data_IF_873300837578
#
_entry.id   IF_873300837578
#
_cell.length_a   1.000
_cell.length_b   1.000
_cell.length_c   1.000
_cell.angle_alpha   90.00
_cell.angle_beta   90.00
_cell.angle_gamma   90.00
#
_symmetry.space_group_name_H-M   'P 1'
#
loop_
_entity.id
_entity.type
_entity.pdbx_description
1 polymer ?
#
# COMPACT_ATOMS: atom_id res chain seq x y z
N UNK A 1 -13.26 0.48 -14.56
CA UNK A 1 -12.11 -0.28 -14.25
C UNK A 1 -11.79 0.89 -12.82
N UNK A 2 -11.75 -0.03 -11.71
CA UNK A 2 -11.23 0.44 -10.52
C UNK A 2 -9.71 0.30 -10.24
N UNK A 3 -8.83 1.23 -10.38
CA UNK A 3 -7.59 0.84 -10.29
C UNK A 3 -6.71 1.39 -9.34
N UNK A 4 -6.82 0.97 -7.97
CA UNK A 4 -5.91 1.47 -6.22
C UNK A 4 -5.16 0.71 -6.31
N UNK A 5 -3.83 0.88 -5.54
CA UNK A 5 -3.55 2.48 -6.23
C UNK A 5 -3.17 2.48 -7.81
N UNK A 6 -3.30 4.05 -7.94
CA UNK A 6 -3.08 4.69 -9.24
C UNK A 6 -1.50 4.94 -9.34
N UNK A 7 -0.07 4.16 -9.73
CA UNK A 7 1.43 4.79 -9.70
C UNK A 7 1.23 5.66 -11.02
N UNK A 8 0.19 6.21 -11.89
CA UNK A 8 0.50 7.14 -12.47
C UNK A 8 0.10 8.52 -11.88
N UNK A 9 -0.61 8.73 -11.66
CA UNK A 9 -1.05 9.58 -10.36
C UNK A 9 -0.54 9.66 -9.34
N UNK A 10 -0.13 8.50 -8.83
CA UNK A 10 0.11 8.62 -7.24
C UNK A 10 -0.43 8.85 -6.33
N UNK A 11 -1.58 8.03 -6.40
CA UNK A 11 -2.99 8.26 -5.42
C UNK A 11 -3.48 6.50 -5.15
N UNK A 12 -4.11 6.86 -4.03
CA UNK A 12 -4.69 5.60 -3.54
C UNK A 12 -6.18 5.82 -2.89
N UNK A 13 -7.06 5.59 -2.88
CA UNK A 13 -8.47 5.60 -2.19
C UNK A 13 -8.93 3.90 -1.83
N UNK A 14 -9.27 4.68 -0.08
CA UNK A 14 -10.28 3.53 0.59
C UNK A 14 -11.11 4.00 1.33
N UNK A 15 -12.00 3.17 1.31
CA UNK A 15 -13.44 3.79 2.42
C UNK A 15 -13.77 2.88 3.70
N UNK A 16 -13.93 2.89 4.65
CA UNK A 16 -15.11 1.99 5.82
C UNK A 16 -13.37 2.21 6.50
N UNK A 17 -13.43 1.01 7.28
CA UNK A 17 -12.20 0.35 8.26
C UNK A 17 -11.20 1.01 7.66
N UNK A 18 -10.57 0.58 6.73
CA UNK A 18 -8.99 0.74 6.17
C UNK A 18 -9.19 2.22 5.65
N UNK A 19 -10.24 3.10 5.56
CA UNK A 19 -9.81 4.34 5.24
C UNK A 19 -9.49 5.06 6.40
N UNK A 20 -10.85 4.74 7.53
CA UNK A 20 -10.72 4.93 9.03
C UNK A 20 -9.02 5.04 9.44
N UNK A 21 -8.44 3.77 9.28
CA UNK A 21 -7.61 3.38 9.77
C UNK A 21 -5.81 4.18 9.25
N UNK A 22 -6.09 4.55 7.90
CA UNK A 22 -5.34 5.17 7.48
C UNK A 22 -5.46 6.78 7.59
N UNK A 23 -6.13 7.46 7.72
CA UNK A 23 -6.31 8.92 7.97
C UNK A 23 -6.84 9.03 9.31
N UNK A 24 -6.66 8.06 10.43
CA UNK A 24 -6.58 8.42 11.95
C UNK A 24 -4.90 8.07 12.05
N UNK A 25 -4.36 7.39 11.57
CA UNK A 25 -2.85 6.80 12.01
C UNK A 25 -1.90 7.22 11.13
N UNK A 26 -1.96 7.72 10.01
CA UNK A 26 -0.91 8.64 9.17
C UNK A 26 -0.95 9.63 9.05
N UNK A 27 0.14 10.62 8.78
CA UNK A 27 0.55 11.95 8.26
C UNK A 27 1.17 12.20 7.62
N UNK A 28 1.46 13.76 6.96
CA UNK A 28 2.19 13.86 5.72
C UNK A 28 3.88 13.39 6.06
N UNK A 29 4.47 12.56 5.12
CA UNK A 29 6.25 11.90 5.62
C UNK A 29 5.86 10.55 6.22
N UNK A 30 4.92 10.17 6.77
CA UNK A 30 4.29 8.55 6.24
C UNK A 30 4.58 7.58 5.54
N UNK A 31 4.22 6.36 5.27
CA UNK A 31 4.12 5.42 4.40
C UNK A 31 3.17 4.80 4.19
N UNK A 32 2.57 4.05 3.17
CA UNK A 32 2.05 3.12 2.68
C UNK A 32 2.96 2.07 1.65
N UNK A 33 2.73 0.80 2.15
CA UNK A 33 3.81 -0.13 1.62
C UNK A 33 2.57 -0.67 0.97
N UNK A 34 2.69 -1.16 -0.62
CA UNK A 34 1.55 -1.92 -1.27
C UNK A 34 1.97 -3.33 -1.77
N UNK A 35 1.19 -4.54 -1.24
CA UNK A 35 2.32 -5.53 -1.89
C UNK A 35 0.38 -6.15 -2.58
N UNK A 36 1.25 -7.59 -3.14
CA UNK A 36 0.38 -8.24 -4.15
C UNK A 36 0.41 -9.77 -4.14
N UNK A 37 -0.59 -10.34 -3.95
CA UNK A 37 -0.28 -12.00 -4.36
C UNK A 37 0.15 -11.78 -5.87
N UNK A 38 1.56 -12.26 -6.40
CA UNK A 38 1.34 -12.94 -7.88
C UNK A 38 1.86 -14.35 -7.93
N UNK A 39 1.22 -15.10 -9.60
CA UNK A 39 1.22 -16.10 -9.79
C UNK A 39 2.75 -16.23 -10.49
N UNK A 40 3.47 -16.70 -9.83
CA UNK A 40 4.98 -17.04 -10.97
C UNK A 40 4.45 -17.78 -12.21
N UNK A 41 5.33 -17.67 -12.90
CA UNK A 41 4.74 -17.79 -14.33
C UNK A 41 5.18 -19.38 -14.92
N UNK A 42 6.89 -19.55 -14.12
CA UNK A 42 7.05 -20.98 -14.40
C UNK A 42 7.08 -21.97 -13.30
N UNK A 43 7.35 -21.72 -11.41
CA UNK A 43 6.71 -23.02 -11.18
C UNK A 43 5.31 -23.05 -10.57
N UNK A 44 4.56 -21.83 -11.17
CA UNK A 44 3.16 -21.73 -11.12
C UNK A 44 2.86 -21.55 -9.44
N UNK A 45 3.54 -21.39 -8.46
CA UNK A 45 3.86 -21.00 -7.25
C UNK A 45 3.25 -19.49 -6.66
N UNK A 46 2.34 -19.53 -5.92
CA UNK A 46 2.09 -17.99 -5.34
C UNK A 46 2.74 -17.23 -4.62
N UNK A 47 3.31 -16.17 -5.05
CA UNK A 47 4.81 -15.25 -4.17
C UNK A 47 3.95 -14.23 -3.78
N UNK A 48 4.31 -13.77 -2.99
CA UNK A 48 3.68 -12.33 -1.92
C UNK A 48 4.54 -11.14 -2.17
N UNK A 49 4.50 -10.16 -3.21
CA UNK A 49 5.58 -9.36 -3.28
C UNK A 49 5.03 -7.94 -2.86
N UNK A 50 6.45 -7.28 -2.55
CA UNK A 50 6.07 -5.80 -2.45
C UNK A 50 5.77 -5.41 -3.89
N UNK A 51 5.03 -4.13 -4.06
CA UNK A 51 4.72 -3.60 -5.67
C UNK A 51 5.03 -2.28 -5.52
N UNK A 52 5.57 -1.66 -4.34
CA UNK A 52 5.64 0.22 -4.61
C UNK A 52 5.29 0.22 -3.07
N UNK A 53 5.70 1.76 -3.34
CA UNK A 53 5.25 2.71 -1.75
C UNK A 53 4.81 4.34 -2.21
N UNK A 54 3.69 4.62 -1.11
CA UNK A 54 3.83 5.91 -1.31
C UNK A 54 4.08 6.34 0.22
N UNK A 55 5.07 7.28 -0.06
CA UNK A 55 5.52 8.10 1.00
C UNK A 55 4.03 9.69 1.34
N UNK A 56 3.51 9.57 2.49
CA UNK A 56 2.42 10.30 2.16
C UNK A 56 2.38 12.36 2.14
N UNK A 57 1.99 12.66 1.11
CA UNK A 57 1.87 14.08 1.43
C UNK A 57 0.92 14.78 1.53
N UNK A 58 -0.62 14.03 1.26
CA UNK A 58 -1.48 14.22 1.99
C UNK A 58 -2.93 13.39 1.79
N UNK A 59 -3.72 13.80 2.73
CA UNK A 59 -5.00 12.58 3.07
C UNK A 59 -5.86 13.43 2.89
N UNK A 60 -7.27 13.22 1.92
CA UNK A 60 -8.35 14.34 1.64
C UNK A 60 -9.49 13.25 1.53
N UNK A 61 -10.79 13.51 2.09
CA UNK A 61 -11.97 13.32 1.70
C UNK A 61 -11.89 13.52 0.11
N UNK A 62 -12.68 12.33 -0.10
CA UNK A 62 -12.63 12.10 -1.68
C UNK A 62 -13.95 13.11 -2.23
N UNK A 63 -15.07 13.29 -1.42
CA UNK A 63 -15.63 14.18 -1.51
C UNK A 63 -15.19 15.55 -1.75
N UNK A 64 -14.20 15.96 -1.02
CA UNK A 64 -13.70 17.10 -0.97
C UNK A 64 -13.10 17.93 -2.35
N UNK A 65 -12.31 16.33 -3.31
CA UNK A 65 -11.95 16.91 -4.59
C UNK A 65 -12.69 17.23 -5.76
N UNK A 66 -12.27 18.62 -6.16
CA UNK A 66 -12.84 18.98 -7.73
C UNK A 66 -13.50 18.18 -8.29
N UNK A 67 -13.90 18.16 -9.17
CA UNK A 67 -14.22 17.33 -10.25
C UNK A 67 -12.97 17.35 -11.76
N UNK A 68 -12.90 18.22 -11.71
CA UNK A 68 -11.20 18.35 -12.60
C UNK A 68 -10.40 18.05 -12.22
N UNK A 69 -9.85 17.13 -11.01
CA UNK A 69 -9.20 16.28 -10.86
C UNK A 69 -9.89 14.81 -10.53
N UNK A 70 -11.24 14.51 -11.04
CA UNK A 70 -11.37 12.99 -10.71
C UNK A 70 -11.29 11.89 -11.43
N UNK A 71 -10.41 12.36 -12.45
CA UNK A 71 -9.64 11.03 -13.46
C UNK A 71 -8.34 10.73 -12.74
N UNK A 72 -7.85 11.11 -11.47
CA UNK A 72 -6.28 10.79 -11.02
C UNK A 72 -6.74 9.92 -9.63
N UNK A 73 -8.03 9.51 -9.34
CA UNK A 73 -8.37 8.59 -8.86
C UNK A 73 -9.81 8.01 -8.62
N UNK A 74 -10.07 6.21 -8.30
CA UNK A 74 -11.04 5.75 -8.78
C UNK A 74 -12.02 6.28 -7.86
N UNK A 75 -12.13 6.56 -6.55
CA UNK A 75 -12.74 6.99 -5.36
C UNK A 75 -13.37 8.04 -5.86
N UNK A 76 -12.73 8.79 -6.55
CA UNK A 76 -13.78 10.16 -7.07
C UNK A 76 -13.95 9.93 -8.47
N UNK A 77 -14.41 9.03 -9.03
CA UNK A 77 -15.18 8.71 -9.97
C UNK A 77 -16.84 8.28 -10.25
N UNK A 78 -17.15 8.25 -8.91
CA UNK A 78 -18.41 7.46 -8.64
C UNK A 78 -18.74 8.88 -7.97
N UNK A 79 -20.41 8.76 -8.00
CA UNK A 79 -21.41 9.56 -7.17
C UNK A 79 -21.27 9.35 -5.68
N UNK A 80 -20.35 10.30 -5.35
CA UNK A 80 -20.59 10.01 -3.94
C UNK A 80 -21.64 10.54 -2.73
N UNK A 81 -22.39 10.72 -1.63
CA UNK A 81 -22.98 10.71 -1.05
C UNK A 81 -22.09 11.67 -0.36
N UNK A 82 -22.92 13.18 0.12
CA UNK A 82 -22.45 13.79 1.27
C UNK A 82 -21.31 13.28 2.62
N UNK A 83 -21.92 12.16 2.87
CA UNK A 83 -21.86 11.37 4.01
C UNK A 83 -20.69 10.53 3.49
N UNK A 84 -19.95 10.36 2.07
CA UNK A 84 -19.24 9.10 2.34
C UNK A 84 -18.04 9.02 2.91
N UNK A 85 -17.37 8.36 3.27
CA UNK A 85 -15.94 8.17 4.12
C UNK A 85 -15.12 8.12 3.35
N UNK A 86 -14.90 8.12 2.01
CA UNK A 86 -14.20 7.53 1.38
C UNK A 86 -12.73 8.43 1.21
N UNK A 87 -11.38 8.29 1.06
CA UNK A 87 -10.30 9.34 1.35
C UNK A 87 -9.59 9.24 0.36
N UNK A 88 -8.60 10.13 -0.14
CA UNK A 88 -7.82 9.92 -0.95
C UNK A 88 -6.45 10.07 -0.66
N UNK A 89 -5.71 9.24 -0.63
CA UNK A 89 -4.42 9.00 -0.38
C UNK A 89 -2.87 9.81 -1.76
N UNK A 90 -2.29 10.71 -1.37
CA UNK A 90 -1.14 11.16 -2.16
C UNK A 90 0.05 10.92 -2.04
N UNK A 91 0.52 10.09 -2.73
CA UNK A 91 1.92 10.46 -2.43
C UNK A 91 3.07 11.09 -2.97
N UNK A 92 3.91 11.59 -2.61
CA UNK A 92 5.55 12.36 -2.71
C UNK A 92 5.78 12.03 -4.33
N UNK A 93 5.85 12.67 -5.13
CA UNK A 93 6.03 12.52 -6.67
C UNK A 93 8.26 11.94 -6.41
N UNK A 94 8.81 12.41 -5.65
CA UNK A 94 10.27 12.02 -5.52
C UNK A 94 10.43 10.79 -5.29
N UNK A 95 9.50 10.14 -4.11
CA UNK A 95 10.12 9.24 -3.01
C UNK A 95 9.07 8.18 -3.50
N UNK A 96 7.79 8.16 -3.63
CA UNK A 96 6.76 7.29 -4.18
C UNK A 96 6.61 6.73 -5.97
N UNK A 97 6.39 5.29 -5.87
CA UNK A 97 5.82 5.05 -7.48
C UNK A 97 5.47 3.41 -7.02
N UNK A 98 5.77 2.83 -8.03
CA UNK A 98 5.70 0.96 -8.29
C UNK A 98 7.00 0.66 -8.57
N UNK A 99 7.38 -0.24 -7.65
CA UNK A 99 8.36 -0.90 -8.16
C UNK A 99 8.65 -1.86 -9.78
N UNK A 100 9.86 -1.36 -10.30
CA UNK A 100 10.12 -1.93 -11.62
C UNK A 100 10.16 -3.67 -11.09
N UNK A 101 10.58 -4.12 -10.43
CA UNK A 101 10.21 -5.61 -9.76
C UNK A 101 9.98 -5.61 -8.63
N UNK A 102 9.21 -6.38 -8.34
CA UNK A 102 8.59 -6.88 -7.04
C UNK A 102 9.67 -7.29 -6.12
N UNK A 103 9.35 -7.12 -4.60
CA UNK A 103 10.66 -7.68 -3.76
C UNK A 103 9.75 -8.83 -3.37
N UNK A 104 10.19 -10.11 -3.08
CA UNK A 104 9.39 -11.14 -2.56
C UNK A 104 9.12 -11.23 -0.85
N UNK A 105 7.89 -11.05 -0.20
CA UNK A 105 8.30 -10.50 1.33
C UNK A 105 7.71 -12.09 1.95
N UNK A 106 6.94 -12.59 1.60
CA UNK A 106 6.68 -13.87 2.48
C UNK A 106 6.17 -15.21 1.44
N UNK A 107 5.50 -16.15 2.29
CA UNK A 107 5.73 -17.69 2.15
C UNK A 107 4.71 -18.47 2.83
N UNK A 108 4.24 -19.52 2.18
CA UNK A 108 2.82 -20.07 2.79
C UNK A 108 3.73 -20.82 4.25
N UNK A 109 3.36 -20.47 5.69
CA UNK A 109 3.27 -21.21 6.79
C UNK A 109 2.60 -21.35 7.86
N UNK A 110 2.20 -22.76 8.32
CA UNK A 110 1.70 -22.46 9.33
C UNK A 110 -0.31 -22.36 9.02
N UNK A 111 -0.18 -23.04 8.28
CA UNK A 111 -1.77 -22.53 7.08
C UNK A 111 -2.46 -21.57 6.16
N UNK A 112 -0.85 -20.42 6.36
CA UNK A 112 -1.41 -19.03 5.86
C UNK A 112 0.07 -18.51 5.34
N UNK A 113 -0.56 -17.53 4.22
CA UNK A 113 1.03 -16.89 3.66
C UNK A 113 1.21 -15.37 4.72
N UNK A 114 2.72 -15.40 4.85
CA UNK A 114 3.06 -14.66 6.09
C UNK A 114 4.56 -13.95 5.32
N UNK A 115 4.74 -12.80 6.12
CA UNK A 115 6.02 -12.23 6.06
C UNK A 115 7.29 -13.18 6.32
N UNK A 116 8.50 -13.37 5.41
CA UNK A 116 9.72 -13.85 5.97
C UNK A 116 9.99 -13.79 7.15
N UNK A 117 10.37 -14.93 8.43
CA UNK A 117 10.76 -14.58 9.52
C UNK A 117 12.08 -13.47 9.71
N UNK A 118 12.84 -13.84 8.65
CA UNK A 118 13.96 -12.62 8.77
C UNK A 118 13.70 -11.09 8.38
N UNK A 119 12.88 -11.36 7.43
CA UNK A 119 12.43 -9.83 7.03
C UNK A 119 11.49 -9.52 8.20
N UNK A 120 10.75 -10.21 8.63
CA UNK A 120 9.54 -9.88 9.84
C UNK A 120 10.60 -9.25 11.07
N UNK A 121 11.70 -10.05 11.02
CA UNK A 121 12.41 -9.63 12.30
C UNK A 121 13.52 -7.97 11.84
N UNK A 122 13.59 -8.62 10.67
CA UNK A 122 14.57 -6.91 9.98
C UNK A 122 13.42 -5.80 10.70
N UNK A 123 12.50 -5.65 9.98
CA UNK A 123 11.44 -5.00 9.66
C UNK A 123 10.96 -4.30 11.30
N UNK A 124 11.26 -4.75 12.28
CA UNK A 124 11.00 -5.04 13.84
C UNK A 124 9.41 -5.21 14.23
N UNK A 125 8.90 -5.93 13.21
CA UNK A 125 7.29 -6.73 13.42
C UNK A 125 6.50 -5.83 12.78
N UNK A 126 5.53 -6.66 12.76
CA UNK A 126 4.23 -6.35 12.44
C UNK A 126 2.99 -6.31 13.64
N UNK A 127 1.69 -5.27 13.70
CA UNK A 127 0.91 -5.44 14.94
C UNK A 127 -0.03 -6.44 14.48
N UNK A 128 0.23 -7.32 13.01
CA UNK A 128 -0.39 -8.37 13.09
C UNK A 128 0.10 -9.74 13.04
N UNK A 129 -0.78 -10.69 14.04
CA UNK A 129 -0.15 -11.77 14.11
C UNK A 129 0.63 -12.78 13.42
N UNK A 130 2.45 -12.84 13.74
CA UNK A 130 3.15 -13.07 13.15
C UNK A 130 3.48 -12.76 11.35
N UNK A 131 3.16 -11.79 11.01
CA UNK A 131 3.32 -10.65 9.97
C UNK A 131 2.46 -11.35 8.95
N UNK A 132 0.67 -11.41 9.31
CA UNK A 132 -0.11 -12.37 8.04
C UNK A 132 -0.17 -11.77 6.86
N UNK A 133 -0.31 -11.50 5.80
CA UNK A 133 -0.26 -11.10 4.04
C UNK A 133 -1.68 -11.36 3.32
N UNK A 134 -2.44 -11.88 4.09
CA UNK A 134 -3.84 -12.33 3.55
C UNK A 134 -4.88 -11.54 3.76
N UNK A 135 -5.77 -11.73 2.50
CA UNK A 135 -7.01 -10.32 2.92
C UNK A 135 -7.43 -10.33 4.12
N UNK A 136 -7.70 -9.13 4.64
CA UNK A 136 -7.72 -8.67 6.12
C UNK A 136 -9.26 -7.73 6.21
N UNK A 137 -10.08 -7.03 6.99
CA UNK A 137 -9.91 -5.90 7.35
C UNK A 137 -9.08 -4.86 8.05
N UNK A 138 -8.07 -4.97 8.50
CA UNK A 138 -7.67 -4.73 9.29
C UNK A 138 -5.86 -4.26 8.32
N UNK A 139 -5.84 -3.44 8.16
CA UNK A 139 -4.08 -2.71 7.58
C UNK A 139 -3.13 -3.70 8.80
N UNK A 140 -2.49 -4.24 7.80
CA UNK A 140 -0.91 -4.61 8.57
C UNK A 140 -0.06 -3.14 9.03
N UNK A 141 0.12 -2.77 10.42
CA UNK A 141 1.01 -1.40 10.77
C UNK A 141 2.23 -1.77 10.91
N UNK A 142 3.44 -1.71 10.88
CA UNK A 142 4.53 -1.93 11.08
C UNK A 142 4.72 -0.93 12.28
N UNK A 143 5.31 -2.06 13.17
CA UNK A 143 5.64 -1.93 14.76
C UNK A 143 6.94 -0.77 14.70
N UNK A 144 7.90 -1.05 13.97
CA UNK A 144 9.21 0.36 13.85
C UNK A 144 8.87 0.60 12.06
N UNK A 145 8.13 1.60 11.92
CA UNK A 145 8.37 2.38 10.33
C UNK A 145 9.76 2.44 9.97
N UNK A 146 10.40 2.71 10.55
CA UNK A 146 11.96 3.38 10.52
C UNK A 146 12.84 2.32 9.92
N UNK A 147 12.80 1.00 10.82
CA UNK A 147 13.27 -0.19 10.28
C UNK A 147 13.16 -0.59 8.80
N UNK A 148 11.28 -1.17 8.45
CA UNK A 148 11.03 -1.15 7.44
C UNK A 148 11.60 -0.35 6.23
N UNK A 149 11.55 1.39 6.51
CA UNK A 149 12.15 2.14 5.51
C UNK A 149 13.42 1.93 5.04
N UNK A 150 14.63 1.75 6.10
CA UNK A 150 16.00 1.50 6.21
C UNK A 150 16.03 0.16 5.43
N UNK A 151 15.43 -0.60 5.83
CA UNK A 151 15.65 -1.73 4.78
C UNK A 151 15.21 -1.71 3.42
N UNK A 152 14.25 -0.90 3.01
CA UNK A 152 13.68 -0.97 1.80
C UNK A 152 14.35 -0.25 1.53
N UNK A 153 15.25 1.08 1.74
CA UNK A 153 16.08 1.93 1.03
C UNK A 153 17.36 1.35 0.65
N UNK A 154 17.64 0.23 1.35
CA UNK A 154 19.00 -0.72 1.19
C UNK A 154 18.88 -1.14 -0.20
N UNK A 155 17.37 -1.47 -0.34
CA UNK A 155 17.01 -2.65 -1.61
C UNK A 155 16.80 -1.88 -2.75
N UNK A 156 17.33 -0.44 -2.69
CA UNK A 156 16.82 0.28 -3.86
C UNK A 156 16.24 0.11 -4.95
N UNK A 157 14.93 -0.06 -4.73
CA UNK A 157 14.05 -0.53 -5.59
C UNK A 157 14.17 0.46 -6.53
N UNK A 158 13.92 0.29 -7.77
CA UNK A 158 13.84 1.20 -9.33
C UNK A 158 12.16 1.72 -8.96
N UNK A 159 11.60 3.49 -8.86
CA UNK A 159 10.50 3.51 -8.81
C UNK A 159 9.70 3.91 -9.84
N UNK A 160 9.04 3.42 -10.30
CA UNK A 160 7.76 4.04 -11.56
C UNK A 160 6.59 4.35 -11.41
N UNK A 161 6.16 5.77 -12.32
CA UNK A 161 5.43 6.62 -12.10
C UNK A 161 4.49 6.09 -13.14
N UNK A 162 4.21 4.59 -13.48
CA UNK A 162 3.31 4.12 -14.21
C UNK A 162 2.61 2.79 -13.80
N UNK A 163 1.73 2.29 -14.31
CA UNK A 163 0.81 0.98 -13.66
C UNK A 163 1.43 0.05 -14.19
#
# INVERSE_FOLDING_TARGET
MHLDPDFAYLTYGDQGKKGTQISSNLDAGDFLAFYAGLKDISSKRLVYGLIGIFVVQEIVAAVSIPQSRWHENAHTRRILPPAADDIVVRGRPEVSGRFQQCIAIGDYRKGAYRVFPNLLKTWGGLNVKNGYLQRSAQLPGFVNGVKFYKWLCKQAPILLKSN
#
